data_IF_785151161507
#
_entry.id   IF_785151161507
#
_cell.length_a   1.000
_cell.length_b   1.000
_cell.length_c   1.000
_cell.angle_alpha   90.00
_cell.angle_beta   90.00
_cell.angle_gamma   90.00
#
_symmetry.space_group_name_H-M   'P 1'
#
loop_
_entity.id
_entity.type
_entity.pdbx_description
1 polymer ?
#
# COMPACT_ATOMS: atom_id res chain seq x y z
N UNK A 1 -7.30 -21.26 10.83
CA UNK A 1 -7.98 -20.03 11.92
C UNK A 1 -6.69 -18.92 11.30
N UNK A 2 -5.09 -19.69 11.53
CA UNK A 2 -4.16 -18.65 11.70
C UNK A 2 -3.68 -18.16 9.71
N UNK A 3 -3.96 -19.46 8.15
CA UNK A 3 -3.97 -19.63 7.57
C UNK A 3 -4.81 -18.67 6.42
N UNK A 4 -6.33 -18.23 7.00
CA UNK A 4 -7.05 -17.26 6.76
C UNK A 4 -6.49 -15.93 6.21
N UNK A 5 -6.06 -15.55 7.43
CA UNK A 5 -5.36 -14.35 7.78
C UNK A 5 -4.27 -13.42 7.17
N UNK A 6 -3.38 -14.75 6.30
CA UNK A 6 -1.91 -14.68 5.65
C UNK A 6 -2.61 -14.06 4.42
N UNK A 7 -3.72 -14.32 3.71
CA UNK A 7 -4.03 -14.62 2.59
C UNK A 7 -5.15 -13.59 2.18
N UNK A 8 -5.54 -12.87 3.47
CA UNK A 8 -6.40 -11.61 3.77
C UNK A 8 -5.89 -10.42 3.42
N UNK A 9 -4.44 -10.53 4.23
CA UNK A 9 -3.45 -9.78 3.67
C UNK A 9 -2.74 -9.29 2.65
N UNK A 10 -2.72 -10.70 2.02
CA UNK A 10 -2.08 -10.33 0.66
C UNK A 10 -2.98 -10.00 -0.18
N UNK A 11 -4.52 -10.46 0.01
CA UNK A 11 -5.33 -9.94 -0.93
C UNK A 11 -5.69 -8.41 -1.00
N UNK A 12 -5.46 -7.52 0.28
CA UNK A 12 -5.25 -6.15 0.67
C UNK A 12 -4.31 -5.25 -0.06
N UNK A 13 -2.96 -5.96 -0.14
CA UNK A 13 -1.61 -5.64 -1.10
C UNK A 13 -2.16 -5.15 -2.38
N UNK A 14 -3.15 -6.76 -3.58
CA UNK A 14 -2.99 -6.63 -4.71
C UNK A 14 -3.82 -5.21 -5.09
N UNK A 15 -5.14 -5.08 -3.92
CA UNK A 15 -5.71 -4.22 -5.10
C UNK A 15 -5.85 -2.66 -4.72
N UNK A 16 -4.85 -2.62 -3.54
CA UNK A 16 -3.66 -1.14 -4.12
C UNK A 16 -3.45 -1.16 -5.63
N UNK A 17 -2.36 -1.98 -5.68
CA UNK A 17 -1.43 -1.76 -6.85
C UNK A 17 -2.91 -2.00 -8.81
N UNK A 18 -4.28 -1.87 -8.24
CA UNK A 18 -5.03 -2.03 -9.60
C UNK A 18 -5.60 -0.56 -10.21
N UNK A 19 -5.16 0.80 -9.20
CA UNK A 19 -6.03 1.77 -9.19
C UNK A 19 -5.21 2.73 -9.95
N UNK A 20 -4.10 2.69 -9.92
CA UNK A 20 -2.88 3.66 -10.85
C UNK A 20 -3.00 3.43 -11.79
N UNK A 21 -4.04 3.72 -12.88
CA UNK A 21 -3.84 3.37 -14.88
C UNK A 21 -4.65 4.70 -15.34
N UNK A 22 -4.51 5.37 -15.49
CA UNK A 22 -4.84 7.10 -15.82
C UNK A 22 -3.67 7.81 -16.61
N UNK A 23 -3.48 7.44 -18.03
CA UNK A 23 -2.47 8.43 -18.59
C UNK A 23 -3.09 9.61 -18.87
N UNK A 24 -2.07 10.54 -18.12
CA UNK A 24 -1.92 12.13 -18.69
C UNK A 24 -0.46 12.70 -19.27
N UNK A 25 -0.80 13.29 -20.31
CA UNK A 25 0.78 13.52 -21.48
C UNK A 25 1.01 14.46 -20.54
N UNK A 26 2.58 14.01 -20.08
CA UNK A 26 3.58 14.64 -19.37
C UNK A 26 4.13 15.90 -20.35
N UNK A 27 4.24 17.33 -19.36
CA UNK A 27 5.35 18.05 -20.04
C UNK A 27 6.64 17.93 -20.23
N UNK A 28 7.39 18.39 -21.16
CA UNK A 28 8.71 17.73 -21.28
C UNK A 28 9.23 18.48 -19.97
N UNK A 29 9.92 17.80 -19.63
CA UNK A 29 11.22 18.62 -18.95
C UNK A 29 12.79 18.83 -19.05
N UNK A 30 13.42 19.40 -18.51
CA UNK A 30 14.81 19.59 -19.16
C UNK A 30 15.80 18.69 -19.12
N UNK A 31 16.39 18.37 -20.07
CA UNK A 31 18.00 16.86 -20.22
C UNK A 31 18.62 17.37 -18.76
N UNK A 32 18.00 16.19 -18.42
CA UNK A 32 19.24 15.16 -17.20
C UNK A 32 19.97 14.82 -17.59
N UNK A 33 21.51 14.73 -16.57
CA UNK A 33 22.60 14.66 -17.13
C UNK A 33 23.05 13.25 -17.37
N UNK A 34 23.70 12.76 -18.38
CA UNK A 34 24.28 11.53 -19.04
C UNK A 34 23.98 10.32 -17.76
N UNK A 35 22.62 9.90 -18.33
CA UNK A 35 22.73 8.17 -17.84
C UNK A 35 23.46 7.18 -18.31
N UNK A 36 24.81 6.83 -16.86
CA UNK A 36 25.68 5.44 -17.30
C UNK A 36 24.93 4.59 -17.96
N UNK A 37 25.37 4.19 -18.95
CA UNK A 37 24.62 3.07 -20.07
C UNK A 37 24.35 1.77 -19.21
N UNK A 38 22.93 1.73 -19.02
CA UNK A 38 22.80 0.11 -18.18
C UNK A 38 23.78 -0.78 -19.15
N UNK A 39 24.04 -1.58 -17.76
CA UNK A 39 24.58 -3.25 -18.71
C UNK A 39 24.11 -3.75 -19.75
N UNK A 40 24.18 -3.85 -21.04
CA UNK A 40 23.90 -4.13 -21.99
C UNK A 40 23.67 -5.66 -21.78
N UNK A 41 21.86 -6.01 -22.18
CA UNK A 41 21.34 -6.76 -21.64
C UNK A 41 21.91 -7.81 -22.37
N UNK A 42 22.44 -8.86 -21.14
CA UNK A 42 23.11 -9.84 -21.71
C UNK A 42 22.33 -12.17 -21.68
N UNK A 43 23.07 -13.10 -21.93
CA UNK A 43 22.41 -13.61 -22.13
C UNK A 43 22.70 -14.70 -20.85
N UNK A 44 21.65 -14.68 -20.28
CA UNK A 44 21.21 -15.42 -18.46
C UNK A 44 21.02 -17.05 -18.97
N UNK A 45 21.98 -18.12 -18.25
CA UNK A 45 21.44 -19.66 -18.61
C UNK A 45 20.93 -19.98 -20.17
N UNK A 46 21.64 -19.11 -21.02
CA UNK A 46 21.47 -19.12 -22.59
C UNK A 46 20.08 -18.54 -22.89
N UNK A 47 19.06 -18.04 -22.23
CA UNK A 47 18.30 -16.62 -22.82
C UNK A 47 18.61 -15.75 -22.60
N UNK A 48 18.40 -14.93 -23.66
CA UNK A 48 18.32 -13.77 -24.34
C UNK A 48 17.66 -12.75 -23.86
N UNK A 49 17.71 -11.46 -24.10
CA UNK A 49 17.23 -10.84 -22.93
C UNK A 49 15.15 -10.53 -24.26
N UNK A 50 15.95 -10.25 -25.42
CA UNK A 50 14.89 -10.49 -26.48
C UNK A 50 14.23 -11.69 -26.14
N UNK A 51 14.67 -12.89 -26.19
CA UNK A 51 13.50 -13.99 -25.75
C UNK A 51 12.78 -14.14 -24.55
N UNK A 52 13.45 -13.80 -23.30
CA UNK A 52 12.52 -14.02 -22.11
C UNK A 52 11.55 -12.77 -22.18
N UNK A 53 11.40 -11.70 -23.04
CA UNK A 53 10.44 -10.49 -23.36
C UNK A 53 8.85 -11.38 -23.24
N UNK A 54 9.06 -12.68 -23.97
CA UNK A 54 8.26 -13.45 -24.64
C UNK A 54 8.26 -14.84 -24.52
N UNK A 55 8.70 -15.22 -23.59
CA UNK A 55 8.72 -16.20 -22.77
C UNK A 55 8.02 -16.16 -22.21
N UNK A 56 7.29 -17.73 -21.82
CA UNK A 56 6.17 -18.38 -21.46
C UNK A 56 6.89 -19.22 -19.88
N UNK A 57 6.18 -19.05 -18.95
CA UNK A 57 6.50 -19.88 -17.55
C UNK A 57 6.60 -21.63 -17.56
N UNK A 58 6.11 -22.30 -19.23
CA UNK A 58 6.31 -23.37 -19.00
C UNK A 58 7.44 -23.84 -20.07
N UNK A 59 8.07 -23.00 -20.83
CA UNK A 59 9.16 -22.79 -22.16
C UNK A 59 10.38 -22.53 -20.72
N UNK A 60 10.54 -21.56 -19.62
CA UNK A 60 11.10 -21.35 -18.72
C UNK A 60 11.46 -22.80 -17.89
N UNK A 61 10.64 -23.02 -17.74
CA UNK A 61 10.52 -24.24 -16.69
C UNK A 61 11.04 -25.43 -17.23
N UNK A 62 10.55 -25.71 -19.12
CA UNK A 62 10.98 -26.84 -19.51
C UNK A 62 12.20 -26.40 -19.68
N UNK A 63 13.12 -25.47 -19.98
CA UNK A 63 14.62 -25.17 -20.08
C UNK A 63 15.72 -25.18 -19.01
N UNK A 64 15.11 -24.76 -17.85
CA UNK A 64 15.99 -24.99 -16.74
C UNK A 64 15.28 -26.11 -15.84
N UNK A 65 14.43 -26.13 -15.79
CA UNK A 65 13.82 -27.56 -14.83
C UNK A 65 13.43 -28.74 -15.19
N UNK A 66 13.98 -29.77 -14.43
CA UNK A 66 13.76 -30.87 -14.73
C UNK A 66 12.47 -32.05 -14.49
N UNK A 67 12.56 -31.42 -12.96
CA UNK A 67 11.00 -31.83 -12.17
C UNK A 67 10.86 -31.02 -11.67
N UNK A 68 9.53 -30.34 -11.86
CA UNK A 68 8.97 -29.37 -11.76
C UNK A 68 8.50 -29.77 -10.55
N UNK A 69 8.03 -30.18 -9.57
CA UNK A 69 7.89 -30.86 -8.41
C UNK A 69 8.92 -30.79 -7.38
N UNK A 70 10.41 -31.18 -7.76
CA UNK A 70 11.82 -31.08 -6.98
C UNK A 70 12.56 -30.53 -7.98
N UNK A 71 12.45 -29.28 -8.20
CA UNK A 71 14.06 -28.73 -8.87
C UNK A 71 15.43 -29.19 -8.14
N UNK A 72 16.42 -28.80 -8.69
CA UNK A 72 17.77 -29.20 -7.51
C UNK A 72 17.92 -27.24 -6.93
N UNK A 73 18.61 -27.50 -6.27
CA UNK A 73 18.65 -25.83 -5.77
C UNK A 73 19.85 -25.11 -6.87
N UNK A 74 20.57 -25.85 -7.71
CA UNK A 74 21.02 -24.68 -9.13
C UNK A 74 20.08 -24.39 -10.12
N UNK A 75 19.13 -25.67 -10.44
CA UNK A 75 17.50 -25.49 -11.00
C UNK A 75 16.71 -23.82 -10.61
N UNK A 76 16.83 -24.18 -9.34
CA UNK A 76 16.27 -23.40 -8.68
C UNK A 76 16.68 -21.75 -8.60
N UNK A 77 17.77 -21.89 -8.61
CA UNK A 77 18.74 -20.69 -8.63
C UNK A 77 18.75 -19.96 -10.20
N UNK A 78 19.20 -21.07 -10.69
CA UNK A 78 19.39 -20.34 -12.16
C UNK A 78 18.00 -19.76 -12.73
N UNK A 79 16.45 -20.16 -12.40
CA UNK A 79 15.49 -19.86 -12.21
C UNK A 79 15.22 -18.45 -11.77
N UNK A 80 15.65 -18.32 -10.69
CA UNK A 80 15.60 -16.58 -9.91
C UNK A 80 16.63 -15.79 -10.49
N UNK A 81 17.50 -16.02 -11.15
CA UNK A 81 18.54 -15.58 -11.58
C UNK A 81 17.72 -15.35 -13.13
N UNK A 82 17.25 -15.59 -14.03
CA UNK A 82 16.68 -15.06 -14.56
C UNK A 82 16.04 -13.29 -14.79
N UNK A 83 15.49 -13.30 -13.85
CA UNK A 83 15.41 -11.66 -13.55
C UNK A 83 15.97 -10.77 -13.94
N UNK A 84 17.48 -11.26 -14.00
CA UNK A 84 18.69 -9.92 -14.79
C UNK A 84 17.96 -10.14 -15.71
N UNK A 85 17.06 -10.90 -16.57
CA UNK A 85 16.77 -10.21 -17.97
C UNK A 85 15.66 -9.35 -17.82
N UNK A 86 14.62 -9.40 -16.81
CA UNK A 86 13.61 -8.28 -16.82
C UNK A 86 13.72 -6.91 -16.55
N UNK A 87 13.19 -6.18 -17.47
CA UNK A 87 13.52 -4.63 -17.26
C UNK A 87 12.83 -4.70 -16.10
N UNK A 88 13.61 -2.83 -14.98
CA UNK A 88 13.25 -2.77 -13.63
C UNK A 88 13.44 -1.11 -14.20
N UNK A 89 12.09 -0.68 -13.32
CA UNK A 89 11.83 1.37 -13.19
C UNK A 89 12.53 1.72 -12.85
N UNK A 90 12.63 2.68 -12.62
CA UNK A 90 13.15 3.97 -11.08
C UNK A 90 12.53 3.81 -9.87
N UNK A 91 11.40 3.11 -9.84
CA UNK A 91 10.24 2.69 -8.97
C UNK A 91 10.54 1.62 -8.17
N UNK A 92 11.78 0.83 -9.08
CA UNK A 92 11.99 -0.72 -8.82
C UNK A 92 10.78 -1.67 -9.07
N UNK A 93 9.99 -1.70 -9.92
CA UNK A 93 9.31 -2.26 -10.39
C UNK A 93 9.50 -3.40 -11.70
N UNK A 94 9.60 -4.44 -11.20
CA UNK A 94 10.01 -5.73 -12.46
C UNK A 94 8.44 -5.94 -13.54
N UNK A 95 8.79 -5.68 -14.87
CA UNK A 95 7.90 -6.03 -15.88
C UNK A 95 7.43 -7.55 -15.80
N UNK A 96 6.23 -7.76 -15.40
CA UNK A 96 5.85 -8.99 -15.76
C UNK A 96 7.01 -9.79 -16.58
N UNK A 97 6.70 -11.01 -15.67
CA UNK A 97 8.24 -11.65 -16.36
C UNK A 97 7.38 -13.39 -15.76
N UNK A 98 8.04 -14.39 -16.86
CA UNK A 98 8.20 -15.77 -16.93
C UNK A 98 8.60 -16.01 -15.14
N UNK A 99 9.68 -15.78 -14.79
CA UNK A 99 9.84 -16.65 -13.47
C UNK A 99 8.98 -16.04 -12.13
N UNK A 100 8.07 -14.93 -12.36
CA UNK A 100 6.93 -15.36 -11.79
C UNK A 100 6.22 -16.00 -11.78
N UNK A 101 5.84 -16.12 -12.93
CA UNK A 101 5.02 -17.42 -12.99
C UNK A 101 5.41 -18.85 -12.87
N UNK A 102 6.59 -18.70 -14.11
CA UNK A 102 6.97 -20.18 -13.27
C UNK A 102 7.47 -20.54 -11.73
N UNK A 103 7.16 -19.35 -11.09
CA UNK A 103 7.18 -19.60 -9.14
C UNK A 103 5.86 -19.93 -8.79
N UNK A 104 4.74 -19.50 -9.37
CA UNK A 104 3.53 -19.63 -8.89
C UNK A 104 3.25 -21.03 -9.59
N UNK A 105 3.33 -21.53 -10.44
CA UNK A 105 3.27 -22.47 -11.10
C UNK A 105 4.07 -23.72 -10.42
N UNK A 106 5.34 -23.45 -10.04
CA UNK A 106 5.90 -24.50 -9.18
C UNK A 106 5.25 -24.88 -7.69
N UNK A 107 4.33 -23.57 -7.17
CA UNK A 107 3.99 -23.92 -6.06
C UNK A 107 2.61 -23.70 -5.78
N UNK A 108 1.93 -24.16 -6.90
CA UNK A 108 0.30 -24.15 -7.80
C UNK A 108 -0.48 -24.73 -6.32
N UNK A 109 -0.05 -25.49 -5.95
CA UNK A 109 -0.78 -26.69 -5.23
C UNK A 109 -0.48 -26.37 -3.18
N UNK A 110 0.35 -25.26 -3.51
CA UNK A 110 0.49 -24.92 -2.07
C UNK A 110 1.57 -26.07 -1.45
N UNK A 111 2.27 -26.65 -1.85
CA UNK A 111 3.01 -28.02 -1.90
C UNK A 111 4.58 -27.28 -1.45
N UNK A 112 5.28 -27.43 -0.26
CA UNK A 112 7.12 -27.24 0.21
C UNK A 112 7.72 -27.67 -0.74
N UNK A 113 8.08 -27.28 -1.85
CA UNK A 113 9.30 -27.37 -2.11
C UNK A 113 10.30 -28.51 -1.33
N UNK A 114 11.02 -30.09 -1.39
CA UNK A 114 11.47 -30.88 -0.45
C UNK A 114 12.86 -30.07 0.44
N UNK A 115 13.71 -29.30 -0.69
CA UNK A 115 14.94 -28.17 -0.52
C UNK A 115 14.77 -26.86 -0.55
N UNK A 116 13.47 -26.92 -0.23
CA UNK A 116 13.21 -25.29 -0.41
C UNK A 116 14.49 -24.62 1.04
N UNK A 117 14.57 -24.53 1.98
CA UNK A 117 15.69 -24.36 2.44
C UNK A 117 16.99 -24.06 2.29
N UNK A 118 17.46 -24.99 1.21
CA UNK A 118 18.57 -24.76 0.33
C UNK A 118 18.53 -23.73 -0.56
N UNK A 119 17.59 -24.12 -1.68
CA UNK A 119 17.37 -22.99 -2.10
C UNK A 119 16.92 -21.56 -2.14
N UNK A 120 16.24 -21.44 -0.54
CA UNK A 120 16.31 -20.11 -0.42
C UNK A 120 17.23 -19.78 0.13
N UNK A 121 18.60 -20.32 1.24
CA UNK A 121 19.91 -20.01 0.93
C UNK A 121 20.87 -19.80 0.24
N UNK A 122 21.08 -20.39 -1.15
CA UNK A 122 21.00 -20.15 -1.80
C UNK A 122 20.89 -18.74 -2.73
N UNK A 123 19.81 -18.34 -3.23
CA UNK A 123 19.18 -17.52 -3.62
C UNK A 123 19.47 -16.27 -2.54
N UNK A 124 19.62 -16.08 -1.58
CA UNK A 124 19.67 -15.00 -0.39
C UNK A 124 21.45 -14.66 -0.71
N UNK A 125 22.06 -15.91 -0.99
CA UNK A 125 23.43 -15.64 -1.15
C UNK A 125 23.97 -15.49 -2.50
N UNK A 126 23.13 -15.24 -3.57
CA UNK A 126 23.32 -14.50 -4.68
C UNK A 126 24.24 -13.10 -4.50
N UNK A 127 25.15 -12.74 -5.86
CA UNK A 127 25.99 -11.64 -5.77
C UNK A 127 24.70 -10.59 -6.40
N UNK A 128 24.04 -10.46 -7.46
CA UNK A 128 22.75 -10.09 -7.75
C UNK A 128 22.31 -9.48 -6.38
N UNK A 129 21.77 -8.68 -6.05
CA UNK A 129 21.35 -7.56 -5.42
C UNK A 129 19.18 -7.73 -5.88
N UNK A 130 19.46 -7.65 -7.53
CA UNK A 130 18.07 -7.45 -8.06
C UNK A 130 17.39 -9.23 -8.06
N UNK A 131 18.31 -9.99 -7.88
CA UNK A 131 17.94 -11.46 -7.93
C UNK A 131 17.26 -11.27 -6.03
N UNK A 132 17.91 -11.12 -5.50
CA UNK A 132 17.58 -11.22 -3.47
C UNK A 132 16.30 -10.09 -3.59
N UNK A 133 16.48 -8.83 -3.53
CA UNK A 133 15.05 -8.01 -3.55
C UNK A 133 13.97 -8.52 -4.35
N UNK A 134 14.12 -9.66 -5.63
CA UNK A 134 12.57 -9.96 -6.12
C UNK A 134 12.38 -11.42 -5.68
N UNK A 135 13.37 -12.33 -4.71
CA UNK A 135 13.15 -13.23 -4.09
C UNK A 135 12.27 -13.05 -2.43
N UNK A 136 12.76 -11.75 -1.95
CA UNK A 136 12.30 -11.10 -0.79
C UNK A 136 10.84 -10.98 -1.07
N UNK A 137 9.86 -10.46 -2.22
CA UNK A 137 9.24 -10.04 -2.55
C UNK A 137 7.85 -11.14 -2.95
N UNK A 138 9.15 -12.03 -3.35
CA UNK A 138 8.22 -14.00 -3.61
C UNK A 138 7.75 -14.55 -2.25
N UNK A 139 8.70 -14.28 -1.02
CA UNK A 139 8.59 -15.25 0.20
C UNK A 139 7.42 -15.49 0.68
N UNK A 140 6.54 -14.99 0.41
CA UNK A 140 4.81 -14.94 0.99
C UNK A 140 4.38 -15.74 0.12
N UNK A 141 5.11 -16.42 -1.65
CA UNK A 141 4.20 -17.27 -2.55
C UNK A 141 4.91 -18.67 -2.12
N UNK A 142 5.93 -18.29 -0.84
CA UNK A 142 6.91 -19.91 -0.58
C UNK A 142 6.03 -20.75 0.47
N UNK A 143 6.16 -21.75 0.52
CA UNK A 143 5.46 -22.76 1.59
C UNK A 143 6.40 -23.42 2.22
N UNK A 144 6.81 -22.78 3.75
CA UNK A 144 7.88 -23.45 4.42
C UNK A 144 6.98 -24.14 5.44
N UNK A 145 7.00 -25.42 6.28
CA UNK A 145 7.14 -26.04 7.00
C UNK A 145 7.53 -25.61 8.54
N UNK A 146 9.09 -24.91 8.46
CA UNK A 146 9.14 -24.37 9.46
C UNK A 146 9.83 -23.34 8.95
N UNK A 147 9.36 -22.18 9.49
CA UNK A 147 9.10 -20.48 9.93
C UNK A 147 10.51 -19.97 9.79
N UNK A 148 11.07 -20.48 11.67
CA UNK A 148 11.68 -20.08 12.13
C UNK A 148 12.99 -19.92 11.78
N UNK A 149 13.52 -21.90 11.17
CA UNK A 149 14.68 -22.14 10.53
C UNK A 149 14.71 -21.27 9.19
N UNK A 150 13.94 -21.11 8.68
CA UNK A 150 13.45 -19.82 7.74
C UNK A 150 13.90 -18.48 7.44
N UNK A 151 13.58 -17.98 8.48
CA UNK A 151 13.42 -16.53 8.65
C UNK A 151 14.58 -16.48 9.16
N UNK A 152 15.50 -16.56 10.07
CA UNK A 152 17.18 -16.70 10.52
C UNK A 152 18.07 -16.24 9.54
N UNK A 153 18.44 -16.86 8.63
CA UNK A 153 18.99 -16.56 7.55
C UNK A 153 18.78 -15.41 6.59
N UNK A 154 17.80 -15.64 6.49
CA UNK A 154 17.51 -14.30 5.61
C UNK A 154 17.32 -12.75 6.82
N UNK A 155 17.02 -12.95 7.71
CA UNK A 155 17.37 -11.41 8.72
C UNK A 155 18.47 -11.15 8.63
N UNK A 156 19.80 -12.20 8.88
CA UNK A 156 21.07 -11.84 8.68
C UNK A 156 21.52 -11.23 7.89
N UNK A 157 21.36 -12.06 6.19
CA UNK A 157 21.33 -11.22 5.08
C UNK A 157 20.91 -9.99 4.74
N UNK A 158 19.59 -9.82 5.07
CA UNK A 158 18.37 -8.18 4.94
C UNK A 158 19.32 -7.59 5.57
N UNK A 159 19.77 -7.17 6.85
CA UNK A 159 20.27 -6.24 7.87
C UNK A 159 22.12 -5.97 7.33
N UNK A 160 22.35 -6.75 6.52
CA UNK A 160 23.47 -6.58 5.96
C UNK A 160 23.66 -5.60 4.23
N UNK A 161 22.04 -5.89 3.88
CA UNK A 161 22.15 -5.17 2.58
C UNK A 161 22.82 -4.02 2.58
N UNK A 162 23.48 -3.71 1.49
CA UNK A 162 23.87 -2.02 1.57
C UNK A 162 23.77 -1.75 -0.63
N UNK A 163 22.59 -2.47 -1.15
CA UNK A 163 21.97 -1.83 -2.07
C UNK A 163 20.96 -1.66 -2.15
N UNK A 164 20.01 -0.54 -2.40
CA UNK A 164 18.63 -0.04 -1.86
C UNK A 164 17.82 -1.09 -2.58
N UNK A 165 17.75 -1.10 -3.79
CA UNK A 165 16.82 -2.23 -4.29
C UNK A 165 16.55 -2.95 -3.16
N UNK A 166 17.62 -3.88 -2.97
CA UNK A 166 17.41 -4.65 -1.52
C UNK A 166 16.63 -4.75 -0.53
N UNK A 167 17.30 -3.38 0.15
CA UNK A 167 16.69 -3.14 1.21
C UNK A 167 15.10 -2.28 0.76
N UNK A 168 14.65 -1.71 -0.15
CA UNK A 168 13.74 -1.14 -0.72
C UNK A 168 12.39 -2.42 0.06
N UNK A 169 12.85 -3.24 -1.14
CA UNK A 169 12.75 -5.04 -1.03
C UNK A 169 12.27 -5.83 0.20
N UNK A 170 12.83 -5.31 1.01
CA UNK A 170 13.11 -5.84 2.06
C UNK A 170 12.16 -5.38 3.53
N UNK A 171 12.06 -3.81 3.42
CA UNK A 171 11.32 -2.87 4.01
C UNK A 171 9.90 -3.21 3.26
N UNK A 172 9.48 -3.69 2.28
CA UNK A 172 8.37 -3.50 2.08
C UNK A 172 7.66 -5.07 2.12
N UNK A 173 8.67 -5.77 1.89
CA UNK A 173 7.31 -7.59 1.86
C UNK A 173 8.02 -8.23 3.15
N UNK A 174 8.86 -7.68 4.19
CA UNK A 174 9.61 -8.78 5.39
C UNK A 174 8.87 -7.76 6.21
N UNK A 175 9.20 -6.63 6.18
CA UNK A 175 8.65 -6.07 7.97
C UNK A 175 7.74 -6.48 8.69
N UNK A 176 6.90 -6.86 8.18
CA UNK A 176 5.85 -7.87 8.81
C UNK A 176 6.28 -9.38 9.82
N UNK A 177 7.02 -9.88 9.02
CA UNK A 177 7.96 -10.84 9.16
C UNK A 177 8.40 -10.53 10.77
N UNK A 178 9.51 -9.35 11.04
CA UNK A 178 10.59 -9.23 11.96
C UNK A 178 9.59 -8.23 12.68
N UNK A 179 8.50 -8.11 13.04
CA UNK A 179 8.03 -6.80 13.77
C UNK A 179 8.80 -6.10 14.92
N UNK A 180 8.80 -7.21 16.38
CA UNK A 180 9.26 -7.07 17.14
C UNK A 180 11.02 -7.50 17.16
N UNK A 181 11.78 -7.74 15.79
CA UNK A 181 13.36 -7.91 16.08
C UNK A 181 13.96 -6.67 16.19
N UNK A 182 14.80 -6.37 16.91
CA UNK A 182 15.39 -5.26 17.65
C UNK A 182 16.66 -4.56 16.55
N UNK A 183 17.48 -5.46 15.91
CA UNK A 183 18.19 -5.71 14.68
C UNK A 183 17.59 -5.55 13.76
N UNK A 184 16.27 -5.91 13.41
CA UNK A 184 15.91 -5.12 11.86
C UNK A 184 15.58 -4.09 12.35
N UNK A 185 14.93 -3.80 13.41
CA UNK A 185 13.77 -2.31 13.81
C UNK A 185 15.50 -0.97 13.62
N UNK A 186 16.68 -1.29 14.25
CA UNK A 186 17.79 -0.95 13.64
C UNK A 186 18.17 -0.61 12.87
N UNK A 187 17.97 -1.79 11.57
CA UNK A 187 18.60 -1.73 10.64
C UNK A 187 17.29 -0.80 9.32
N UNK A 188 16.13 -1.07 9.80
CA UNK A 188 15.18 -0.18 9.17
C UNK A 188 15.53 1.35 9.01
N UNK A 189 15.65 1.89 10.86
CA UNK A 189 15.83 2.85 11.32
C UNK A 189 17.22 4.09 10.70
N UNK A 190 18.24 2.80 10.63
CA UNK A 190 19.27 3.42 10.34
C UNK A 190 19.27 3.92 8.66
N UNK A 191 18.51 3.29 8.05
CA UNK A 191 18.05 3.89 6.52
C UNK A 191 16.68 4.78 6.10
N UNK A 192 16.34 5.50 7.61
CA UNK A 192 15.53 6.93 7.44
C UNK A 192 16.04 7.69 6.29
N UNK A 193 17.23 8.32 6.42
CA UNK A 193 17.58 9.21 5.11
C UNK A 193 18.49 8.52 4.11
N UNK A 194 18.14 7.43 3.79
CA UNK A 194 18.59 6.54 2.71
C UNK A 194 18.50 7.64 1.15
N UNK A 195 19.92 7.94 0.74
CA UNK A 195 19.61 8.71 -0.40
C UNK A 195 18.95 8.45 -1.71
N UNK A 196 18.45 6.71 -2.17
CA UNK A 196 17.18 6.37 -2.83
C UNK A 196 16.20 6.89 -1.87
N UNK A 197 15.15 7.22 -3.19
CA UNK A 197 13.89 7.80 -2.70
C UNK A 197 12.96 6.58 -2.17
N UNK A 198 13.33 5.38 -3.22
CA UNK A 198 12.23 3.89 -2.80
C UNK A 198 12.78 3.24 -1.59
N UNK A 199 13.82 3.50 -1.03
CA UNK A 199 13.93 3.72 0.11
C UNK A 199 13.35 3.96 1.62
N UNK A 200 13.49 5.12 1.20
CA UNK A 200 12.72 6.31 2.41
C UNK A 200 11.19 5.83 2.07
N UNK A 201 10.41 5.67 0.75
CA UNK A 201 9.34 5.35 0.48
C UNK A 201 8.70 4.09 1.48
N UNK A 202 9.72 3.20 1.66
CA UNK A 202 9.50 2.06 1.65
C UNK A 202 9.91 1.73 3.44
N UNK A 203 10.56 2.63 3.38
CA UNK A 203 10.56 2.87 4.93
C UNK A 203 9.40 2.85 5.68
N UNK A 204 8.58 3.78 5.47
CA UNK A 204 7.23 4.64 5.87
C UNK A 204 6.29 3.39 6.14
N UNK A 205 6.86 2.40 5.11
CA UNK A 205 5.49 1.42 4.54
C UNK A 205 5.50 0.09 5.80
N UNK A 206 6.86 0.02 6.22
CA UNK A 206 7.67 -0.56 7.34
C UNK A 206 7.29 -0.65 8.71
N UNK A 207 7.81 0.81 9.19
CA UNK A 207 7.01 1.18 9.83
C UNK A 207 5.34 1.09 10.72
N UNK A 208 4.93 1.05 10.01
CA UNK A 208 3.44 0.42 10.09
C UNK A 208 3.15 -0.81 10.64
N UNK A 209 4.60 -1.75 10.32
CA UNK A 209 4.33 -3.13 10.75
C UNK A 209 5.49 -3.59 12.52
N UNK A 210 6.37 -2.22 12.29
CA UNK A 210 6.90 -2.63 13.22
C UNK A 210 6.56 -2.64 14.62
N UNK A 211 7.24 -3.28 15.68
CA UNK A 211 6.83 -2.87 17.35
C UNK A 211 8.08 -2.88 18.13
N UNK A 212 8.90 -1.68 17.71
CA UNK A 212 9.67 -1.72 18.58
C UNK A 212 9.43 -1.05 19.51
N UNK A 213 10.51 -1.33 20.79
CA UNK A 213 10.30 -1.05 22.30
C UNK A 213 9.96 1.00 22.67
N UNK A 214 10.46 1.50 21.38
CA UNK A 214 10.92 2.85 21.31
C UNK A 214 10.34 2.84 20.11
N UNK A 215 8.53 4.46 19.83
CA UNK A 215 8.31 4.27 18.83
C UNK A 215 8.86 5.60 18.17
N UNK A 216 9.35 6.25 18.95
CA UNK A 216 9.54 7.78 19.10
C UNK A 216 10.36 7.84 17.80
N UNK A 217 11.78 7.25 17.81
CA UNK A 217 12.51 7.66 16.54
C UNK A 217 12.16 7.30 15.39
N UNK A 218 10.72 6.70 15.41
CA UNK A 218 10.19 6.18 14.17
C UNK A 218 9.47 7.48 13.44
N UNK A 219 8.94 7.71 14.71
CA UNK A 219 7.47 8.64 14.56
C UNK A 219 8.12 10.15 13.86
N UNK A 220 9.39 10.35 14.54
CA UNK A 220 10.35 11.53 14.37
C UNK A 220 10.55 11.14 12.68
N UNK A 221 11.06 9.91 12.34
CA UNK A 221 11.49 9.96 10.89
C UNK A 221 10.19 9.98 9.68
N UNK A 222 9.24 10.02 10.25
CA UNK A 222 8.16 9.98 9.78
C UNK A 222 7.25 11.36 9.74
N UNK A 223 7.84 11.89 10.82
CA UNK A 223 7.66 13.65 10.61
C UNK A 223 8.70 14.24 9.31
N UNK A 224 9.37 13.75 9.59
CA UNK A 224 10.44 14.37 8.51
C UNK A 224 9.89 13.65 6.97
N UNK A 225 9.86 12.66 6.67
CA UNK A 225 9.00 12.23 5.59
C UNK A 225 7.90 12.54 4.99
N UNK A 226 7.27 13.04 6.02
CA UNK A 226 6.03 13.81 5.35
C UNK A 226 6.40 15.53 4.87
N UNK A 227 7.48 16.05 4.91
CA UNK A 227 8.69 16.89 4.28
C UNK A 227 9.16 16.58 2.64
N UNK A 228 9.56 15.11 2.65
CA UNK A 228 10.77 14.87 1.79
C UNK A 228 10.66 15.38 0.68
N UNK A 229 11.64 15.51 -0.34
CA UNK A 229 11.76 16.22 -1.71
C UNK A 229 10.83 15.59 -2.69
N UNK A 230 10.87 13.87 -2.53
CA UNK A 230 10.04 12.94 -3.53
C UNK A 230 8.54 12.96 -2.64
N UNK A 231 7.45 13.23 -3.79
CA UNK A 231 6.13 13.05 -3.67
C UNK A 231 5.68 11.90 -3.77
N UNK A 232 6.40 10.34 -3.95
CA UNK A 232 6.15 9.87 -3.90
C UNK A 232 6.33 9.25 -2.52
N UNK A 233 7.07 9.76 -1.90
CA UNK A 233 7.85 9.09 -0.47
C UNK A 233 6.97 10.15 0.18
N UNK A 234 6.66 11.42 0.25
CA UNK A 234 5.28 11.85 1.11
C UNK A 234 4.15 11.09 0.87
N UNK A 235 3.69 10.79 -0.41
CA UNK A 235 2.21 10.29 -0.70
C UNK A 235 1.91 9.15 0.22
N UNK A 236 3.16 8.00 0.37
CA UNK A 236 3.71 6.93 1.12
C UNK A 236 3.71 6.76 2.52
N UNK A 237 4.15 8.36 3.34
CA UNK A 237 3.95 8.18 4.59
C UNK A 237 2.79 8.99 4.89
N UNK A 238 2.32 9.80 4.32
CA UNK A 238 0.85 10.07 4.25
C UNK A 238 -0.08 9.39 4.81
N UNK A 239 -0.18 7.95 3.89
CA UNK A 239 -0.97 6.75 4.09
C UNK A 239 -0.61 6.24 5.11
N UNK A 240 0.51 6.28 5.81
CA UNK A 240 1.04 5.08 6.58
C UNK A 240 1.06 6.04 8.08
N UNK A 241 1.04 7.05 8.53
CA UNK A 241 0.89 8.11 9.45
C UNK A 241 -0.76 7.63 10.27
N UNK A 242 -1.85 7.26 9.79
CA UNK A 242 -2.54 7.05 10.44
C UNK A 242 -2.62 5.87 11.19
N UNK A 243 -1.60 4.87 11.03
CA UNK A 243 -1.52 3.93 12.03
C UNK A 243 -0.87 3.84 13.26
N UNK A 244 -0.07 5.21 13.61
CA UNK A 244 0.97 5.52 14.44
C UNK A 244 0.51 6.27 15.92
N UNK A 245 -0.66 6.38 15.94
CA UNK A 245 -1.48 6.95 16.80
C UNK A 245 -0.79 8.18 17.63
N UNK A 246 -0.14 9.11 16.86
CA UNK A 246 0.77 10.19 17.80
C UNK A 246 0.01 11.46 16.92
N UNK A 247 -0.36 12.56 17.40
CA UNK A 247 -1.08 13.54 17.08
C UNK A 247 0.01 14.57 16.39
N UNK A 248 1.53 14.57 17.19
CA UNK A 248 2.44 15.38 16.04
C UNK A 248 2.29 15.13 14.51
N UNK A 249 1.75 14.25 14.19
CA UNK A 249 1.32 13.80 12.66
C UNK A 249 0.43 14.53 12.20
N UNK A 250 -0.85 15.08 13.50
CA UNK A 250 -2.00 15.61 12.73
C UNK A 250 -1.77 16.84 11.67
N UNK A 251 -1.30 17.82 12.64
CA UNK A 251 -0.67 19.28 11.59
C UNK A 251 0.07 19.17 10.14
N UNK A 252 0.74 18.22 10.30
CA UNK A 252 1.28 17.97 8.82
C UNK A 252 0.94 17.24 7.96
N UNK A 253 0.02 16.27 8.29
CA UNK A 253 -1.08 15.54 7.65
C UNK A 253 -2.26 16.96 7.15
N UNK A 254 -2.58 17.98 7.72
CA UNK A 254 -3.54 19.01 7.57
C UNK A 254 -2.71 20.31 6.79
N UNK A 255 -1.40 19.78 6.70
CA UNK A 255 -0.80 20.98 5.84
C UNK A 255 -0.74 20.39 4.31
N UNK A 256 -0.32 19.09 4.26
CA UNK A 256 -0.68 18.48 2.85
C UNK A 256 -1.79 18.84 2.43
N UNK A 257 -3.13 18.18 2.72
CA UNK A 257 -4.43 18.51 2.18
C UNK A 257 -4.43 20.34 1.50
N UNK A 258 -3.51 20.73 2.16
CA UNK A 258 -3.96 22.87 1.61
C UNK A 258 -2.71 22.38 0.85
N UNK A 259 -1.85 21.87 0.33
CA UNK A 259 -0.60 22.35 -0.80
C UNK A 259 -1.24 21.34 -1.75
N UNK A 260 -1.23 22.57 -2.90
CA UNK A 260 -1.35 21.98 -4.34
C UNK A 260 -0.62 21.07 -4.91
N UNK A 261 0.50 21.38 -4.97
CA UNK A 261 1.50 20.83 -4.63
C UNK A 261 1.69 19.02 -4.61
N UNK A 262 0.85 18.87 -3.81
CA UNK A 262 0.99 17.51 -2.81
C UNK A 262 -0.18 17.27 -3.46
N UNK A 263 -1.31 17.34 -4.21
CA UNK A 263 -2.51 17.48 -4.72
C UNK A 263 -2.36 15.45 -4.65
N UNK A 264 -1.23 14.70 -5.18
CA UNK A 264 -1.16 13.27 -5.17
C UNK A 264 -1.79 12.33 -3.79
N UNK A 265 -1.11 13.08 -2.66
CA UNK A 265 -1.34 12.45 -1.43
C UNK A 265 -2.11 13.05 -0.50
N UNK A 266 -3.17 13.80 -1.37
CA UNK A 266 -4.22 14.64 -0.47
C UNK A 266 -5.26 13.28 0.57
N UNK A 267 -5.67 12.01 -0.93
CA UNK A 267 -6.62 11.17 -0.45
C UNK A 267 -5.25 10.66 0.94
N UNK A 268 -4.73 10.63 0.87
CA UNK A 268 -3.68 9.26 1.81
C UNK A 268 -3.38 10.29 3.09
N UNK A 269 -3.38 11.13 2.93
CA UNK A 269 -3.74 12.02 4.37
C UNK A 269 -4.66 12.57 5.02
N UNK A 270 -6.03 12.51 3.98
CA UNK A 270 -7.35 12.99 4.80
C UNK A 270 -7.45 11.02 5.65
N UNK A 271 -6.61 9.94 4.34
CA UNK A 271 -7.31 8.85 4.85
C UNK A 271 -6.47 8.45 6.36
N UNK A 272 -5.22 9.05 6.49
CA UNK A 272 -4.75 8.84 7.76
C UNK A 272 -5.43 9.45 8.89
N UNK A 273 -5.69 11.23 8.71
CA UNK A 273 -6.38 11.89 9.40
C UNK A 273 -7.82 11.01 9.94
N UNK A 274 -8.44 10.24 9.14
CA UNK A 274 -9.86 9.88 9.40
C UNK A 274 -9.45 8.38 10.11
N UNK A 275 -8.62 7.68 9.78
CA UNK A 275 -7.75 6.39 10.58
C UNK A 275 -7.63 6.90 12.42
N UNK A 276 -6.81 7.96 12.50
CA UNK A 276 -6.48 8.61 14.19
C UNK A 276 -7.62 9.06 14.92
N UNK A 277 -9.07 8.71 13.56
CA UNK A 277 -10.08 9.33 15.13
C UNK A 277 -11.05 8.72 14.85
N UNK A 278 -11.22 8.08 13.69
CA UNK A 278 -12.21 6.91 13.74
C UNK A 278 -11.59 5.11 13.63
N UNK A 279 -13.16 4.68 14.17
CA UNK A 279 -12.79 3.19 14.18
C UNK A 279 -12.27 2.05 12.98
N UNK A 280 -11.05 2.39 12.87
CA UNK A 280 -10.47 1.66 11.11
C UNK A 280 -9.21 1.79 11.11
N UNK A 281 -8.65 1.11 11.53
CA UNK A 281 -8.77 -0.05 12.38
C UNK A 281 -9.00 0.23 13.47
N UNK A 282 -9.39 -0.50 14.84
CA UNK A 282 -9.29 0.10 15.87
C UNK A 282 -8.28 -0.01 17.00
N UNK A 283 -8.16 1.47 17.12
CA UNK A 283 -6.92 1.97 17.73
C UNK A 283 -7.22 1.97 19.70
N UNK A 284 -5.96 1.93 20.26
CA UNK A 284 -5.81 2.57 21.79
C UNK A 284 -6.13 3.65 22.18
N UNK A 285 -5.64 4.52 21.07
CA UNK A 285 -6.52 5.99 21.62
C UNK A 285 -6.62 6.85 19.98
N UNK A 286 -7.75 7.48 20.31
CA UNK A 286 -8.34 8.42 19.19
C UNK A 286 -7.86 9.76 19.68
N UNK A 287 -7.83 10.24 18.58
CA UNK A 287 -7.44 11.59 18.19
C UNK A 287 -8.27 13.39 18.35
N UNK A 288 -8.95 13.58 18.80
CA UNK A 288 -9.63 14.58 18.91
C UNK A 288 -9.18 15.88 17.69
N UNK A 289 -7.88 15.56 17.98
CA UNK A 289 -7.13 16.45 16.93
C UNK A 289 -6.98 16.28 15.36
N UNK A 290 -7.03 15.50 14.84
CA UNK A 290 -7.02 14.73 13.56
C UNK A 290 -8.40 14.55 13.77
N UNK A 291 -9.85 14.38 14.15
CA UNK A 291 -11.13 14.50 13.84
C UNK A 291 -11.24 16.49 13.64
N UNK A 292 -10.54 16.95 14.26
CA UNK A 292 -10.97 18.49 14.03
C UNK A 292 -10.13 18.89 12.46
N UNK A 293 -9.15 18.22 12.40
CA UNK A 293 -8.28 18.76 11.14
C UNK A 293 -9.13 17.69 9.95
N UNK A 294 -9.67 16.71 10.14
CA UNK A 294 -10.81 16.47 8.88
C UNK A 294 -12.18 17.37 8.73
N UNK A 295 -12.70 17.40 9.95
CA UNK A 295 -14.25 18.36 9.69
C UNK A 295 -13.46 19.88 9.16
N UNK A 296 -12.47 20.44 9.39
CA UNK A 296 -11.74 22.06 9.01
C UNK A 296 -11.81 21.18 7.38
N UNK A 297 -11.19 20.16 6.82
CA UNK A 297 -10.64 20.39 5.44
C UNK A 297 -12.12 20.00 4.94
N UNK A 298 -12.84 18.61 5.23
CA UNK A 298 -14.31 18.87 4.74
C UNK A 298 -15.07 19.72 4.30
N UNK A 299 -15.34 20.62 5.50
CA UNK A 299 -16.26 22.20 5.30
C UNK A 299 -15.62 23.11 4.44
N UNK A 300 -14.32 23.05 4.56
CA UNK A 300 -13.30 24.24 3.78
C UNK A 300 -12.66 24.16 2.35
N UNK A 301 -11.73 23.58 1.92
CA UNK A 301 -10.79 22.99 0.76
C UNK A 301 -11.45 21.84 0.12
N UNK A 302 -11.74 20.94 0.81
CA UNK A 302 -12.06 19.38 -0.04
C UNK A 302 -13.36 20.20 -0.79
N UNK A 303 -13.67 21.36 -0.72
CA UNK A 303 -15.11 21.98 -1.79
C UNK A 303 -14.24 22.14 -3.26
N UNK A 304 -13.19 22.99 -2.96
CA UNK A 304 -12.42 23.49 -4.00
C UNK A 304 -11.15 22.26 -4.55
N UNK A 305 -11.03 21.37 -4.27
CA UNK A 305 -10.10 20.16 -4.72
C UNK A 305 -10.32 19.30 -5.93
N UNK A 306 -10.22 19.14 -7.10
CA UNK A 306 -10.11 18.49 -8.06
C UNK A 306 -10.37 17.12 -8.25
N UNK A 307 -8.96 16.89 -7.30
CA UNK A 307 -8.89 15.11 -7.28
C UNK A 307 -10.19 14.79 -6.16
N UNK A 308 -10.73 13.83 -5.98
CA UNK A 308 -11.80 12.84 -5.56
C UNK A 308 -11.35 12.08 -4.42
N UNK A 309 -11.19 12.48 -2.56
CA UNK A 309 -10.75 12.01 -2.02
C UNK A 309 -11.53 11.00 -1.58
N UNK A 310 -12.30 10.01 -2.24
CA UNK A 310 -12.63 8.87 -2.33
C UNK A 310 -12.54 8.05 -1.26
N UNK A 311 -11.77 7.37 -1.24
CA UNK A 311 -11.37 6.15 -0.50
C UNK A 311 -10.95 6.98 0.78
N UNK A 312 -10.52 7.68 1.36
CA UNK A 312 -10.41 8.48 2.91
C UNK A 312 -11.68 8.44 3.39
N UNK A 313 -12.66 9.34 2.64
CA UNK A 313 -14.64 8.94 2.84
C UNK A 313 -14.95 7.77 3.13
N UNK A 314 -14.61 6.63 2.15
CA UNK A 314 -14.76 5.55 1.97
C UNK A 314 -14.56 4.64 3.17
N UNK A 315 -14.43 4.67 4.39
CA UNK A 315 -13.56 4.37 5.83
C UNK A 315 -14.98 4.90 6.85
N UNK A 316 -15.31 6.13 6.75
CA UNK A 316 -16.24 6.64 7.60
C UNK A 316 -17.54 6.55 7.15
N UNK A 317 -17.44 5.88 5.60
CA UNK A 317 -18.31 5.15 4.92
C UNK A 317 -18.85 3.44 5.78
N UNK A 318 -18.53 3.38 6.33
CA UNK A 318 -18.31 1.88 7.25
C UNK A 318 -18.17 1.55 8.45
N UNK A 319 -19.29 1.16 8.71
CA UNK A 319 -19.58 0.82 10.41
C UNK A 319 -18.91 -0.16 10.44
N UNK A 320 -17.39 0.23 11.82
CA UNK A 320 -16.58 -1.08 11.77
C UNK A 320 -17.11 -1.70 13.62
N UNK A 321 -16.54 -2.79 13.61
CA UNK A 321 -16.88 -3.73 14.72
C UNK A 321 -17.49 -3.60 16.19
N UNK A 322 -16.14 -2.13 16.14
CA UNK A 322 -16.04 -1.74 17.50
C UNK A 322 -17.13 -0.33 17.51
N UNK A 323 -17.60 -0.20 16.52
CA UNK A 323 -18.27 1.17 15.96
C UNK A 323 -19.10 1.70 17.75
N UNK A 324 -19.61 1.11 18.32
CA UNK A 324 -20.44 1.67 19.63
C UNK A 324 -19.18 1.49 20.91
N UNK A 325 -18.19 0.74 20.68
CA UNK A 325 -17.17 1.04 21.66
C UNK A 325 -16.64 2.79 21.40
N UNK A 326 -16.14 2.37 20.39
CA UNK A 326 -15.66 4.16 19.53
C UNK A 326 -16.19 5.12 20.10
N UNK A 327 -17.74 5.27 19.86
CA UNK A 327 -18.96 5.66 19.94
C UNK A 327 -18.86 6.36 21.38
N UNK A 328 -18.48 5.56 21.91
CA UNK A 328 -18.78 5.84 23.49
C UNK A 328 -17.84 6.47 24.16
N UNK A 329 -16.12 6.30 24.00
CA UNK A 329 -14.97 6.84 24.04
C UNK A 329 -14.78 8.35 23.13
N UNK A 330 -15.10 8.17 21.84
CA UNK A 330 -15.30 9.77 21.14
C UNK A 330 -16.18 10.55 21.55
N UNK A 331 -16.48 10.88 22.50
CA UNK A 331 -17.28 12.13 22.89
C UNK A 331 -17.48 13.76 22.13
N UNK A 332 -16.19 13.74 21.65
CA UNK A 332 -16.07 15.14 20.86
C UNK A 332 -16.28 15.01 19.37
N UNK A 333 -16.88 13.94 19.05
CA UNK A 333 -17.47 13.85 17.32
C UNK A 333 -18.41 14.34 17.72
N UNK A 334 -19.18 14.73 16.47
CA UNK A 334 -20.39 15.85 16.31
C UNK A 334 -20.98 15.26 15.40
N UNK A 335 -22.02 14.10 15.24
CA UNK A 335 -22.84 13.06 14.36
C UNK A 335 -23.21 14.53 13.17
N UNK A 336 -23.97 15.34 13.77
CA UNK A 336 -24.85 16.13 12.75
C UNK A 336 -23.84 17.16 12.20
N UNK A 337 -22.82 17.52 12.09
CA UNK A 337 -21.40 18.24 11.50
C UNK A 337 -20.75 17.37 10.99
N UNK A 338 -20.87 15.98 10.65
CA UNK A 338 -20.67 14.96 9.91
C UNK A 338 -21.51 14.80 8.85
N UNK A 339 -22.85 14.58 9.34
CA UNK A 339 -23.79 15.07 8.07
C UNK A 339 -24.16 15.79 7.06
N UNK A 340 -23.83 17.24 7.99
CA UNK A 340 -24.07 18.59 7.01
C UNK A 340 -22.78 18.33 5.92
N UNK A 341 -21.46 18.08 6.44
CA UNK A 341 -20.36 18.08 5.37
C UNK A 341 -20.37 17.41 4.80
N UNK A 342 -21.00 15.66 5.00
CA UNK A 342 -21.75 14.84 3.39
C UNK A 342 -22.98 14.99 2.88
N UNK A 343 -23.38 16.04 3.37
CA UNK A 343 -25.01 16.59 2.31
C UNK A 343 -24.08 17.71 1.72
N UNK A 344 -23.02 18.40 2.20
CA UNK A 344 -22.77 19.56 1.08
C UNK A 344 -21.98 18.74 0.04
N UNK A 345 -21.13 18.03 0.61
CA UNK A 345 -20.33 17.42 -0.64
C UNK A 345 -21.48 16.62 -1.81
N UNK A 346 -22.27 15.66 -1.29
CA UNK A 346 -23.12 14.70 -2.15
C UNK A 346 -24.23 16.02 -2.67
N UNK A 347 -24.59 17.54 -2.25
CA UNK A 347 -24.97 18.08 -3.34
C UNK A 347 -24.16 18.80 -4.53
N UNK A 348 -22.64 18.92 -4.29
CA UNK A 348 -21.95 19.32 -4.91
C UNK A 348 -21.75 18.49 -6.03
N UNK A 349 -22.45 18.97 -7.90
CA UNK A 349 -22.23 18.58 -8.59
C UNK A 349 -20.92 18.31 -9.63
N UNK A 350 -19.83 19.01 -9.34
CA UNK A 350 -18.54 18.86 -9.94
C UNK A 350 -18.09 18.04 -9.09
N UNK A 351 -18.54 17.20 -8.07
CA UNK A 351 -18.20 16.13 -6.99
C UNK A 351 -17.99 14.88 -7.91
N UNK A 352 -16.96 14.33 -8.17
CA UNK A 352 -17.24 12.12 -9.03
C UNK A 352 -18.41 11.91 -7.84
N UNK A 353 -18.96 10.96 -9.03
CA UNK A 353 -19.89 9.73 -8.44
C UNK A 353 -19.55 8.92 -7.41
N UNK A 354 -18.37 8.32 -7.29
CA UNK A 354 -17.98 7.94 -6.35
C UNK A 354 -17.97 8.76 -5.19
N UNK A 355 -17.36 9.42 -4.83
CA UNK A 355 -17.35 10.73 -3.82
C UNK A 355 -18.44 10.52 -3.05
N UNK A 356 -19.45 11.06 -4.36
CA UNK A 356 -21.06 11.51 -3.77
C UNK A 356 -21.40 10.15 -3.12
N UNK A 357 -21.38 8.95 -3.61
CA UNK A 357 -21.89 8.02 -3.41
C UNK A 357 -21.36 7.60 -1.86
N UNK A 358 -20.10 7.70 -1.51
CA UNK A 358 -19.44 7.75 -0.12
C UNK A 358 -20.46 8.60 0.72
N UNK A 359 -20.56 9.82 0.72
CA UNK A 359 -21.18 10.33 1.48
C UNK A 359 -22.71 10.12 1.88
N UNK A 360 -23.39 9.53 1.06
CA UNK A 360 -24.88 8.81 1.24
C UNK A 360 -24.70 7.93 2.05
N UNK A 361 -23.09 7.22 2.29
CA UNK A 361 -23.28 5.65 3.39
C UNK A 361 -22.70 6.61 4.42
N UNK A 362 -21.81 7.62 4.61
CA UNK A 362 -21.59 8.45 5.49
C UNK A 362 -22.58 8.63 6.41
N UNK A 363 -23.91 9.54 5.95
CA UNK A 363 -25.39 9.65 6.32
C UNK A 363 -25.92 8.42 6.90
N UNK A 364 -25.67 7.56 5.98
CA UNK A 364 -26.08 6.53 6.33
C UNK A 364 -25.73 5.86 7.99
N UNK A 365 -24.19 6.56 8.54
CA UNK A 365 -23.54 5.57 9.38
C UNK A 365 -23.82 6.51 10.42
N UNK A 366 -23.96 7.97 9.86
CA UNK A 366 -23.89 9.28 11.21
C UNK A 366 -25.09 9.61 11.39
N UNK A 367 -25.77 9.68 10.41
CA UNK A 367 -27.34 10.74 10.33
C UNK A 367 -28.23 9.28 11.03
N UNK A 368 -29.52 10.10 10.56
CA UNK A 368 -30.78 9.31 11.42
C UNK A 368 -31.85 9.14 9.62
N UNK A 369 -32.84 8.28 9.78
CA UNK A 369 -33.81 8.22 8.53
C UNK A 369 -33.96 9.39 7.81
N UNK A 370 -34.46 10.57 8.71
CA UNK A 370 -34.63 12.12 8.01
C UNK A 370 -33.44 12.34 7.32
N UNK A 371 -32.30 12.27 7.63
CA UNK A 371 -31.15 13.12 7.01
C UNK A 371 -31.18 12.12 5.31
N UNK A 372 -31.04 10.56 5.34
CA UNK A 372 -31.10 9.94 4.27
C UNK A 372 -32.35 10.35 3.62
N UNK A 373 -33.84 10.40 3.95
CA UNK A 373 -34.95 10.76 3.31
C UNK A 373 -34.80 12.29 2.84
N UNK A 374 -34.43 13.25 2.96
CA UNK A 374 -33.75 14.53 2.59
C UNK A 374 -33.27 14.55 0.90
N UNK A 375 -31.99 13.57 1.11
CA UNK A 375 -31.18 13.64 -0.17
C UNK A 375 -32.01 13.04 -1.25
N UNK A 376 -33.20 12.85 -1.26
CA UNK A 376 -34.31 11.87 -2.41
C UNK A 376 -34.47 13.82 -3.38
N UNK A 377 -34.75 14.86 -2.60
CA UNK A 377 -34.82 16.00 -3.22
C UNK A 377 -33.70 16.41 -4.33
N UNK A 378 -32.44 16.14 -3.62
CA UNK A 378 -31.02 16.02 -4.85
C UNK A 378 -30.67 14.97 -5.62
N UNK A 379 -31.58 13.77 -5.66
CA UNK A 379 -31.28 12.54 -6.24
C UNK A 379 -32.51 12.86 -7.63
N UNK A 380 -33.27 13.51 -6.93
CA UNK A 380 -34.42 13.67 -8.21
C UNK A 380 -33.74 14.65 -9.50
N UNK A 381 -33.18 15.85 -8.98
CA UNK A 381 -32.59 16.76 -9.93
C UNK A 381 -31.02 16.09 -10.84
N UNK A 382 -31.06 15.39 -10.44
CA UNK A 382 -29.53 14.08 -11.21
C UNK A 382 -30.19 14.04 -12.38
N UNK A 383 -29.28 14.95 -13.67
CA UNK A 383 -29.97 14.27 -14.89
C UNK A 383 -29.41 13.16 -15.64
N UNK A 384 -27.51 12.72 -15.17
CA UNK A 384 -27.26 11.76 -15.81
C UNK A 384 -28.49 10.52 -15.32
N UNK A 385 -29.07 9.71 -15.76
CA UNK A 385 -29.70 8.51 -15.38
C UNK A 385 -28.97 6.86 -14.93
N UNK A 386 -27.41 7.05 -15.10
CA UNK A 386 -26.99 6.19 -14.53
C UNK A 386 -26.37 6.53 -13.20
N UNK A 387 -26.03 8.15 -12.72
CA UNK A 387 -25.63 8.67 -11.45
C UNK A 387 -27.08 8.35 -10.55
N UNK A 388 -27.94 8.61 -11.21
CA UNK A 388 -29.08 9.31 -10.29
C UNK A 388 -29.40 7.38 -9.99
N UNK A 389 -29.60 6.46 -10.94
CA UNK A 389 -29.90 5.02 -10.87
C UNK A 389 -28.75 4.81 -9.45
N UNK A 390 -27.82 5.31 -9.35
CA UNK A 390 -26.60 4.93 -8.81
C UNK A 390 -26.96 5.21 -7.26
N UNK A 391 -27.12 6.40 -7.34
CA UNK A 391 -27.52 6.83 -5.69
C UNK A 391 -28.88 6.52 -5.32
N UNK A 392 -30.14 6.62 -6.20
CA UNK A 392 -31.04 6.10 -6.13
C UNK A 392 -31.26 4.10 -4.68
N UNK A 393 -30.24 3.84 -6.05
CA UNK A 393 -30.00 2.23 -5.21
C UNK A 393 -28.96 2.34 -3.92
N UNK A 394 -27.98 3.20 -3.52
CA UNK A 394 -26.97 3.23 -2.81
C UNK A 394 -28.53 4.16 -1.34
N UNK A 395 -29.11 5.11 -1.72
CA UNK A 395 -30.14 5.60 -0.59
C UNK A 395 -31.24 4.73 -0.13
N UNK A 396 -31.54 3.69 -1.38
CA UNK A 396 -32.56 2.74 -0.50
C UNK A 396 -31.79 1.68 0.03
N UNK A 397 -30.73 1.28 -0.06
CA UNK A 397 -29.50 0.80 0.95
C UNK A 397 -29.35 0.80 2.33
N UNK A 398 -29.09 2.00 2.07
CA UNK A 398 -28.94 2.46 3.38
C UNK A 398 -30.13 2.89 4.58
N UNK A 399 -31.21 3.09 3.90
CA UNK A 399 -32.74 3.69 4.49
C UNK A 399 -33.34 2.13 4.92
N UNK A 400 -32.73 0.84 4.39
CA UNK A 400 -33.34 -0.32 4.96
C UNK A 400 -32.38 -0.85 5.83
N UNK A 401 -31.52 -0.14 6.34
CA UNK A 401 -30.94 -0.56 7.39
C UNK A 401 -30.92 0.56 8.68
N UNK A 402 -32.14 1.66 8.51
CA UNK A 402 -32.91 1.79 9.73
C UNK A 402 -34.13 1.49 9.81
#
# INVERSE_FOLDING_TARGET
MKKFLAIFLAILMVATLAACGGGGETPETPDAPDATEAPVAGEVHGIKVEAYATMTADDLIAKLIKDKTAPTVEEYTALMETIELAELDERFNFADNATNDALIQLNSDGATLPNILDCANAVIANDSAKVRAYYYSRLGNVFFDDTTAYYAPIKAKVISETEPIAIAYAFRYLASNFRSDAEFCDFVLANKDNENFMVRKWFSSAVTFLQPADKTPFIDAMLELLGDEDVDVVTEAALNCGTLEDDRLVEPLAKILKDENLADAHDDALTSLIRMWYDYPAHDNYSEAAYKATMDYLKGDYASADLPSWLGLSKMANKGTKFDAWAAEATYVNNDEIVEAAKNIFEDEAKARLVRTQCISIIGVFGDKADLEALQATIDKVESASDKSSYQSKLDAELAKK
#
